data_IF_470299609788
#
_entry.id   IF_470299609788
#
_cell.length_a   1.000
_cell.length_b   1.000
_cell.length_c   1.000
_cell.angle_alpha   90.00
_cell.angle_beta   90.00
_cell.angle_gamma   90.00
#
_symmetry.space_group_name_H-M   'P 1'
#
loop_
_entity.id
_entity.type
_entity.pdbx_description
1 polymer ?
#
# COMPACT_ATOMS: atom_id res chain seq x y z
N UNK A 1 13.99 10.38 12.90
CA UNK A 1 13.52 11.21 12.65
C UNK A 1 14.24 12.00 11.57
N UNK A 2 13.55 13.01 11.27
CA UNK A 2 14.24 14.29 10.06
C UNK A 2 15.29 14.45 10.28
N UNK A 3 16.46 14.16 9.70
CA UNK A 3 16.62 13.93 7.36
C UNK A 3 16.70 12.46 7.43
N UNK A 4 16.40 11.50 8.21
CA UNK A 4 16.28 10.29 8.34
C UNK A 4 14.79 9.49 7.50
N UNK A 5 14.62 8.47 6.80
CA UNK A 5 13.36 7.84 6.21
C UNK A 5 12.42 8.30 6.96
N UNK A 6 11.03 9.02 6.54
CA UNK A 6 9.89 9.64 6.68
C UNK A 6 9.11 8.33 7.02
N UNK A 7 8.63 7.81 8.31
CA UNK A 7 7.60 7.13 8.64
C UNK A 7 6.33 7.13 7.85
N UNK A 8 6.11 8.29 7.45
CA UNK A 8 5.04 8.74 6.38
C UNK A 8 5.02 7.75 5.10
N UNK A 9 6.36 7.35 4.19
CA UNK A 9 6.99 6.81 3.35
C UNK A 9 6.59 5.21 3.38
N UNK A 10 6.54 4.82 4.63
CA UNK A 10 7.11 3.56 4.92
C UNK A 10 6.15 2.50 4.36
N UNK A 11 4.70 2.99 4.34
CA UNK A 11 3.40 2.20 3.83
C UNK A 11 3.75 1.65 2.00
N UNK A 12 4.07 2.99 1.49
CA UNK A 12 4.06 3.25 -0.02
C UNK A 12 5.15 2.25 -0.03
N UNK A 13 6.40 2.29 0.32
CA UNK A 13 7.72 1.41 0.35
C UNK A 13 7.50 0.11 0.14
N UNK A 14 6.15 -0.02 1.35
CA UNK A 14 6.00 -2.13 1.28
C UNK A 14 5.60 -2.21 0.64
N UNK A 15 4.50 -1.47 -0.39
CA UNK A 15 4.06 -1.44 -1.87
C UNK A 15 4.95 -2.14 -2.33
N UNK A 16 5.77 -1.09 -2.50
CA UNK A 16 7.21 -1.74 -3.84
C UNK A 16 7.39 -2.79 -3.77
N UNK A 17 7.82 -2.93 -2.37
CA UNK A 17 8.83 -4.37 -2.00
C UNK A 17 8.26 -5.38 -1.85
N UNK A 18 6.73 -5.30 -1.95
CA UNK A 18 5.87 -6.86 -2.45
C UNK A 18 6.41 -7.53 -3.88
N UNK A 19 6.83 -6.60 -4.50
CA UNK A 19 7.33 -6.69 -6.03
C UNK A 19 9.00 -6.73 -6.50
N UNK A 20 9.63 -6.53 -5.60
CA UNK A 20 11.11 -6.15 -5.65
C UNK A 20 12.17 -7.18 -5.99
N UNK A 21 13.06 -7.57 -6.70
CA UNK A 21 13.91 -8.58 -6.42
C UNK A 21 14.37 -8.90 -5.11
N UNK A 22 14.19 -10.07 -4.51
CA UNK A 22 14.98 -10.21 -2.97
C UNK A 22 13.97 -9.78 -2.12
N UNK A 23 14.57 -9.49 -0.98
CA UNK A 23 14.20 -9.29 0.84
C UNK A 23 14.24 -8.26 0.78
N UNK A 24 13.07 -7.42 1.55
CA UNK A 24 13.22 -5.89 2.11
C UNK A 24 12.62 -6.05 3.46
N UNK A 25 13.71 -5.26 4.54
CA UNK A 25 12.99 -5.07 5.81
C UNK A 25 12.67 -3.38 5.96
N UNK A 26 11.04 -3.69 6.52
CA UNK A 26 10.63 -2.53 7.02
C UNK A 26 10.84 -1.86 8.47
N UNK A 27 11.97 -1.13 9.36
CA UNK A 27 11.97 -1.49 10.80
C UNK A 27 10.91 0.19 11.09
N UNK A 28 9.80 0.22 11.71
CA UNK A 28 9.13 1.07 12.44
C UNK A 28 9.79 1.86 13.69
N UNK A 29 10.13 3.18 13.71
CA UNK A 29 11.05 3.49 14.68
C UNK A 29 9.91 4.45 15.80
N UNK A 30 8.97 5.49 15.27
CA UNK A 30 7.95 6.09 15.40
C UNK A 30 6.70 5.83 15.85
N UNK A 31 6.40 4.93 15.30
CA UNK A 31 4.65 4.66 15.40
C UNK A 31 4.54 3.14 15.56
N UNK A 32 4.38 2.36 16.90
CA UNK A 32 4.28 0.90 17.13
C UNK A 32 3.27 0.20 16.08
N UNK A 33 2.39 0.77 15.80
CA UNK A 33 1.28 0.02 15.40
C UNK A 33 0.66 0.40 13.92
N UNK A 34 2.06 1.14 13.34
CA UNK A 34 2.00 1.73 11.77
C UNK A 34 1.66 0.19 10.51
N UNK A 35 1.71 -0.90 10.86
CA UNK A 35 1.30 -1.91 9.37
C UNK A 35 0.22 -2.65 9.54
N UNK A 36 -0.64 -1.79 9.39
CA UNK A 36 -2.66 -2.15 9.54
C UNK A 36 -2.65 -2.69 7.96
N UNK A 37 -1.94 -1.67 7.14
CA UNK A 37 -2.10 -1.80 4.94
C UNK A 37 -1.15 -3.26 4.72
N UNK A 38 -0.22 -4.07 5.63
CA UNK A 38 0.78 -5.23 5.49
C UNK A 38 -0.45 -6.52 5.34
N UNK A 39 -2.05 -6.59 6.49
CA UNK A 39 -2.81 -7.45 6.07
C UNK A 39 -3.30 -7.14 4.53
N UNK A 40 -3.94 -6.66 4.26
CA UNK A 40 -4.08 -5.98 3.60
C UNK A 40 -3.28 -6.17 1.56
N UNK A 41 -2.18 -6.42 1.55
CA UNK A 41 -1.00 -6.39 1.09
C UNK A 41 -0.88 -8.10 0.93
N UNK A 42 -0.94 -8.71 1.94
CA UNK A 42 -0.78 -10.23 2.26
C UNK A 42 -2.27 -11.04 1.45
N UNK A 43 -3.21 -10.61 1.58
CA UNK A 43 -4.49 -10.55 0.87
C UNK A 43 -4.33 -10.72 -0.67
N UNK A 44 -3.61 -9.69 -1.18
CA UNK A 44 -3.04 -9.64 -2.78
C UNK A 44 -2.12 -10.26 -2.98
N UNK A 45 -1.74 -11.59 -2.22
CA UNK A 45 -0.45 -12.35 -2.29
C UNK A 45 0.87 -11.95 -2.21
N UNK A 46 0.85 -11.02 -1.03
CA UNK A 46 2.32 -10.11 -0.53
C UNK A 46 2.86 -11.46 0.42
N UNK A 47 4.25 -11.88 0.27
CA UNK A 47 4.78 -12.45 1.11
C UNK A 47 5.58 -11.75 2.06
N UNK A 48 4.73 -11.14 3.40
CA UNK A 48 5.31 -10.74 4.44
C UNK A 48 4.99 -11.55 5.86
N UNK A 49 6.51 -11.46 6.40
CA UNK A 49 6.47 -11.31 7.90
C UNK A 49 6.84 -10.63 8.88
N UNK A 50 5.74 -10.22 10.09
CA UNK A 50 5.76 -9.35 10.98
C UNK A 50 6.63 -9.95 12.30
N UNK A 51 7.44 -9.41 12.62
CA UNK A 51 8.64 -9.47 13.80
C UNK A 51 8.63 -7.83 14.46
N UNK A 52 7.89 -8.21 15.52
CA UNK A 52 7.73 -7.11 16.15
C UNK A 52 7.30 -5.69 15.86
N UNK A 53 8.18 -4.63 15.36
CA UNK A 53 8.08 -3.52 14.70
C UNK A 53 8.97 -3.30 13.45
N UNK A 54 9.49 -4.94 12.86
CA UNK A 54 9.82 -5.24 11.27
C UNK A 54 9.00 -5.78 10.42
N UNK A 55 8.97 -5.48 9.41
CA UNK A 55 7.79 -5.88 8.48
C UNK A 55 8.99 -6.45 7.68
N UNK A 56 9.14 -8.15 7.27
CA UNK A 56 10.16 -8.71 6.35
C UNK A 56 9.26 -8.78 5.24
N UNK A 57 9.70 -8.37 3.73
CA UNK A 57 9.04 -8.10 2.58
C UNK A 57 9.92 -9.35 1.59
N UNK A 58 9.46 -10.15 1.34
CA UNK A 58 9.81 -11.03 0.41
C UNK A 58 8.99 -10.17 -1.53
N UNK A 59 10.01 -10.24 -2.29
CA UNK A 59 9.27 -9.69 -3.27
C UNK A 59 8.42 -11.49 -3.89
N UNK A 60 7.21 -10.59 -4.56
CA UNK A 60 6.38 -11.67 -5.27
C UNK A 60 7.16 -11.37 -6.93
N UNK A 61 6.39 -12.68 -7.97
CA UNK A 61 6.56 -12.22 -9.06
C UNK A 61 5.03 -11.01 -9.43
N UNK A 62 3.93 -11.16 -8.93
CA UNK A 62 2.81 -10.48 -8.93
C UNK A 62 1.82 -10.75 -7.95
N UNK A 63 1.36 -9.07 -7.97
CA UNK A 63 -0.24 -9.35 -6.97
C UNK A 63 -1.26 -9.40 -7.44
N UNK A 64 -1.99 -10.16 -6.82
CA UNK A 64 -3.70 -10.36 -6.84
C UNK A 64 -4.03 -9.36 -6.92
N UNK A 65 -5.55 -9.00 -7.90
CA UNK A 65 -6.37 -8.36 -7.47
C UNK A 65 -7.31 -8.40 -6.76
N UNK A 66 -7.80 -8.05 -5.41
CA UNK A 66 -8.62 -7.97 -4.10
C UNK A 66 -9.24 -7.25 -3.43
N UNK A 67 -10.99 -7.72 -2.98
CA UNK A 67 -11.45 -6.95 -2.44
C UNK A 67 -10.45 -5.89 -0.81
N UNK A 68 -10.35 -5.23 -0.80
CA UNK A 68 -9.00 -4.45 0.43
C UNK A 68 -9.66 -2.85 1.07
N UNK A 69 -9.32 -2.91 2.34
CA UNK A 69 -10.04 -1.97 3.00
C UNK A 69 -8.78 -0.67 3.52
N UNK A 70 -9.07 0.55 3.10
CA UNK A 70 -8.47 1.22 3.34
C UNK A 70 -8.53 1.69 5.00
N UNK A 71 -6.82 1.69 5.99
CA UNK A 71 -7.12 2.10 7.28
C UNK A 71 -6.80 3.42 7.75
N UNK A 72 -5.86 4.20 6.58
CA UNK A 72 -5.53 5.03 6.91
C UNK A 72 -5.38 5.87 5.81
N UNK A 73 -4.34 7.41 5.73
CA UNK A 73 -4.37 7.93 4.78
C UNK A 73 -2.99 7.47 4.16
N UNK A 74 -2.01 7.06 4.86
CA UNK A 74 -0.60 5.99 3.98
C UNK A 74 -1.00 5.23 3.28
N UNK A 75 -1.40 4.17 4.34
CA UNK A 75 -1.84 2.73 4.04
C UNK A 75 -2.86 2.65 2.83
N UNK A 76 -3.93 3.78 2.77
CA UNK A 76 -4.83 3.81 1.74
C UNK A 76 -4.03 3.92 0.51
N UNK A 77 -3.08 4.99 0.36
CA UNK A 77 -1.96 5.33 -0.98
C UNK A 77 -1.14 3.99 -1.07
N UNK A 78 -0.71 3.01 -0.04
CA UNK A 78 0.15 2.05 -0.33
C UNK A 78 -1.17 0.80 -1.03
N UNK A 79 -1.94 0.93 -0.91
CA UNK A 79 -3.07 -0.22 -1.38
C UNK A 79 -3.69 0.47 -2.99
N UNK A 80 -3.49 1.68 -2.90
CA UNK A 80 -3.75 2.28 -4.38
C UNK A 80 -2.54 1.84 -5.38
N UNK A 81 -1.54 1.82 -4.89
CA UNK A 81 -0.03 1.39 -5.44
C UNK A 81 -0.28 0.06 -6.02
N UNK A 82 -0.12 -0.62 -4.70
CA UNK A 82 -0.85 -2.10 -4.94
C UNK A 82 -1.36 -2.43 -5.74
N UNK A 83 -2.43 -1.97 -5.83
CA UNK A 83 -3.65 -2.60 -7.13
C UNK A 83 -3.53 -1.91 -8.46
N UNK A 84 -2.71 -0.97 -8.92
CA UNK A 84 -2.02 -0.82 -10.17
C UNK A 84 -1.08 -1.75 -10.85
N UNK A 85 -0.53 -2.19 -9.63
CA UNK A 85 0.74 -3.38 -9.76
C UNK A 85 0.00 -4.54 -9.88
N UNK A 86 -1.33 -4.92 -9.71
CA UNK A 86 -1.74 -5.90 -9.17
C UNK A 86 -2.51 -6.55 -10.95
N UNK A 87 -2.31 -8.23 -11.14
CA UNK A 87 -3.24 -8.98 -12.23
C UNK A 87 -4.86 -8.36 -11.32
N UNK A 88 -5.23 -8.09 -12.48
CA UNK A 88 -7.32 -7.93 -12.34
C UNK A 88 -7.25 -7.02 -11.27
N UNK A 89 -8.83 -7.40 -11.72
CA UNK A 89 -9.66 -6.03 -10.73
C UNK A 89 -8.74 -5.96 -8.82
N UNK A 90 -8.84 -4.84 -8.79
CA UNK A 90 -8.58 -4.53 -6.92
C UNK A 90 -9.57 -3.58 -7.02
N UNK A 91 -10.49 -3.80 -5.89
CA UNK A 91 -11.67 -2.87 -4.84
C UNK A 91 -10.80 -2.53 -3.46
N UNK A 92 -10.80 -1.02 -3.53
CA UNK A 92 -10.71 -0.32 -2.57
C UNK A 92 -11.50 0.43 -1.85
N UNK A 93 -12.16 -0.30 -0.64
CA UNK A 93 -13.03 -0.32 0.32
C UNK A 93 -12.47 0.99 1.29
N UNK A 94 -13.58 2.22 1.79
CA UNK A 94 -13.10 3.02 2.98
C UNK A 94 -12.29 4.62 2.38
N UNK A 95 -12.66 4.88 1.12
CA UNK A 95 -11.49 5.90 0.70
C UNK A 95 -11.73 7.02 0.98
N UNK A 96 -12.70 7.12 1.97
CA UNK A 96 -12.52 8.24 2.96
C UNK A 96 -11.06 9.08 3.53
N UNK A 97 -10.46 7.66 4.08
CA UNK A 97 -9.07 8.06 4.23
C UNK A 97 -8.37 8.53 3.36
N UNK A 98 -8.36 8.18 2.62
CA UNK A 98 -7.57 8.72 1.00
C UNK A 98 -8.29 10.28 0.75
N UNK A 99 -9.36 10.56 0.87
CA UNK A 99 -9.93 12.03 0.78
C UNK A 99 -9.31 12.76 1.44
N UNK A 100 -8.93 12.67 2.64
CA UNK A 100 -8.26 13.65 3.61
C UNK A 100 -7.21 13.82 3.24
N UNK A 101 -5.85 13.41 2.29
CA UNK A 101 -4.53 13.71 2.38
C UNK A 101 -4.48 14.02 0.13
N UNK A 102 -4.84 13.21 -0.51
CA UNK A 102 -5.08 13.15 -1.71
C UNK A 102 -6.26 13.45 -2.76
N UNK A 103 -6.57 14.88 -2.99
CA UNK A 103 -7.38 15.39 -3.79
C UNK A 103 -7.30 14.89 -5.22
N UNK A 104 -8.65 14.16 -5.69
CA UNK A 104 -9.33 13.57 -6.73
C UNK A 104 -7.71 12.61 -7.49
N UNK A 105 -7.35 11.54 -6.17
CA UNK A 105 -5.83 10.89 -6.99
C UNK A 105 -6.15 9.84 -8.20
N UNK A 106 -7.23 9.33 -8.37
CA UNK A 106 -8.08 8.46 -9.26
C UNK A 106 -7.86 9.70 -10.58
N UNK A 107 -8.15 10.81 -10.69
CA UNK A 107 -8.01 11.70 -11.65
C UNK A 107 -6.72 12.12 -12.19
N UNK A 108 -5.62 12.77 -11.31
CA UNK A 108 -4.61 12.28 -11.34
C UNK A 108 -3.85 11.39 -11.88
N UNK A 109 -3.93 9.97 -11.46
CA UNK A 109 -3.23 8.69 -11.92
C UNK A 109 -3.65 8.36 -13.08
N UNK A 110 -5.33 8.77 -13.94
CA UNK A 110 -5.95 8.59 -14.94
C UNK A 110 -4.73 9.18 -15.93
N UNK A 111 -4.05 10.53 -15.34
CA UNK A 111 -3.51 11.51 -16.51
C UNK A 111 -1.88 10.99 -17.11
N UNK A 112 -1.30 9.92 -15.84
CA UNK A 112 -0.90 8.82 -16.14
C UNK A 112 -0.70 8.15 -16.90
N UNK A 113 -1.82 7.68 -17.33
CA UNK A 113 -2.45 6.65 -17.87
C UNK A 113 -2.31 5.15 -16.94
N UNK A 114 -3.00 5.15 -15.45
CA UNK A 114 -3.53 4.30 -14.90
C UNK A 114 -5.19 4.18 -15.19
N UNK A 115 -5.38 2.85 -15.02
CA UNK A 115 -6.86 2.26 -15.20
C UNK A 115 -7.23 2.18 -13.82
N UNK A 116 -7.65 3.04 -13.27
CA UNK A 116 -8.15 3.58 -12.30
C UNK A 116 -9.88 4.56 -12.02
N UNK A 117 -10.68 4.18 -11.49
CA UNK A 117 -12.32 5.05 -11.14
C UNK A 117 -12.88 4.96 -10.20
N UNK A 118 -13.43 5.72 -9.76
CA UNK A 118 -14.23 5.92 -8.49
C UNK A 118 -15.31 5.44 -8.93
N UNK A 119 -16.13 4.53 -7.66
CA UNK A 119 -17.35 4.19 -8.06
C UNK A 119 -18.31 4.72 -7.44
N UNK A 120 -19.14 5.17 -8.10
CA UNK A 120 -20.93 5.58 -6.94
C UNK A 120 -20.79 4.89 -5.56
N UNK A 121 -21.39 5.73 -5.05
CA UNK A 121 -21.29 5.15 -3.06
C UNK A 121 -23.26 4.24 -3.71
#
# INVERSE_FOLDING_TARGET
PYPAFPTDMQAQFAAMNAVAEGTGTIIETVFENRFMHLQELTRMGADITLEGNAAIIKGVDHLTGAPVMATDLRASASLVIAGLMAEGDTIIDRIYHIDRGYECIEEKLQLLGASIRRLPA
#
